data_IF_399563964285
#
_entry.id   IF_399563964285
#
_cell.length_a   1.000
_cell.length_b   1.000
_cell.length_c   1.000
_cell.angle_alpha   90.00
_cell.angle_beta   90.00
_cell.angle_gamma   90.00
#
_symmetry.space_group_name_H-M   'P 1'
#
loop_
_entity.id
_entity.type
_entity.pdbx_description
1 polymer ?
#
# COMPACT_ATOMS: atom_id res chain seq x y z
N UNK A 1 35.35 -29.63 -15.07
CA UNK A 1 35.23 -27.91 -13.90
C UNK A 1 33.97 -27.79 -14.76
N UNK A 2 32.56 -28.20 -14.11
CA UNK A 2 31.60 -27.54 -14.83
C UNK A 2 30.99 -26.49 -13.75
N UNK A 3 31.18 -25.34 -14.38
CA UNK A 3 31.02 -24.19 -13.44
C UNK A 3 28.94 -24.42 -12.89
N UNK A 4 28.64 -24.29 -12.21
CA UNK A 4 26.88 -23.91 -11.11
C UNK A 4 26.47 -22.78 -11.12
N UNK A 5 26.07 -22.75 -12.99
CA UNK A 5 24.96 -21.74 -12.64
C UNK A 5 23.52 -21.77 -11.86
N UNK A 6 24.27 -21.45 -10.51
CA UNK A 6 22.60 -21.20 -9.86
C UNK A 6 22.01 -20.51 -10.67
N UNK A 7 20.67 -20.57 -10.84
CA UNK A 7 19.65 -19.77 -11.18
C UNK A 7 19.07 -18.68 -10.24
N UNK A 8 20.23 -17.44 -9.98
CA UNK A 8 20.55 -16.05 -9.48
C UNK A 8 19.10 -15.63 -10.32
N UNK A 9 17.94 -15.86 -9.86
CA UNK A 9 16.69 -15.22 -9.58
C UNK A 9 17.04 -13.62 -9.89
N UNK A 10 16.76 -13.01 -11.12
CA UNK A 10 16.77 -12.07 -11.61
C UNK A 10 17.40 -10.70 -10.55
N UNK A 11 18.07 -9.74 -10.28
CA UNK A 11 18.02 -8.88 -9.46
C UNK A 11 16.78 -8.33 -9.71
N UNK A 12 16.29 -8.12 -8.43
CA UNK A 12 15.32 -7.19 -7.94
C UNK A 12 15.13 -5.89 -8.26
N UNK A 13 14.65 -5.33 -9.61
CA UNK A 13 14.71 -3.84 -10.09
C UNK A 13 13.99 -3.17 -9.12
N UNK A 14 14.81 -1.66 -8.62
CA UNK A 14 13.89 -0.29 -8.24
C UNK A 14 12.26 -0.49 -8.35
N UNK A 15 11.50 -1.01 -9.57
CA UNK A 15 10.19 -0.56 -9.60
C UNK A 15 9.78 -2.01 -8.94
N UNK A 16 10.34 -3.00 -8.70
CA UNK A 16 9.59 -4.40 -7.99
C UNK A 16 9.87 -3.75 -6.53
N UNK A 17 10.72 -3.23 -6.04
CA UNK A 17 11.19 -3.05 -4.77
C UNK A 17 10.10 -1.68 -4.32
N UNK A 18 9.80 -0.81 -5.51
CA UNK A 18 8.64 0.38 -5.33
C UNK A 18 7.63 -0.45 -4.80
N UNK A 19 7.06 -1.41 -5.37
CA UNK A 19 6.21 -2.14 -5.60
C UNK A 19 6.05 -2.98 -4.29
N UNK A 20 6.66 -3.77 -3.81
CA UNK A 20 6.68 -4.27 -2.27
C UNK A 20 6.75 -3.20 -1.48
N UNK A 21 7.56 -2.18 -2.01
CA UNK A 21 6.98 -0.55 -0.25
C UNK A 21 5.57 -0.34 -0.56
N UNK A 22 4.71 -0.69 -1.58
CA UNK A 22 3.42 -0.68 -1.65
C UNK A 22 2.72 -1.13 -0.91
N UNK A 23 2.91 -2.27 -0.76
CA UNK A 23 2.16 -3.77 -0.49
C UNK A 23 2.68 -3.22 1.30
N UNK A 24 3.56 -3.40 1.35
CA UNK A 24 4.14 -3.32 2.82
C UNK A 24 3.24 -1.83 3.42
N UNK A 25 3.31 -0.47 2.68
CA UNK A 25 2.38 0.84 3.10
C UNK A 25 0.62 -0.12 3.65
N UNK A 26 0.57 -0.70 2.72
CA UNK A 26 -1.38 -1.13 2.82
C UNK A 26 -1.35 -2.17 3.72
N UNK A 27 -0.54 -2.96 4.25
CA UNK A 27 -1.00 -3.85 5.10
C UNK A 27 -0.65 -3.11 6.39
N UNK A 28 0.81 -2.06 7.10
CA UNK A 28 0.27 -1.29 8.19
C UNK A 28 -1.37 -0.58 7.83
N UNK A 29 -1.20 0.37 7.09
CA UNK A 29 -2.78 0.98 6.67
C UNK A 29 -3.80 -0.39 7.26
N UNK A 30 -4.15 -1.15 7.11
CA UNK A 30 -4.50 -2.18 7.16
C UNK A 30 -4.81 -2.37 8.71
N UNK A 31 -3.65 -2.68 9.36
CA UNK A 31 -3.75 -2.85 10.93
C UNK A 31 -3.98 -1.67 11.66
N UNK A 32 -3.88 -0.66 10.95
CA UNK A 32 -3.97 0.40 11.52
C UNK A 32 -5.88 0.27 11.84
N UNK A 33 -6.37 0.82 10.81
CA UNK A 33 -7.86 0.69 10.64
C UNK A 33 -8.05 -0.63 11.49
N UNK A 34 -8.08 -1.78 11.56
CA UNK A 34 -8.13 -2.61 12.64
C UNK A 34 -8.46 -2.42 13.53
N UNK A 35 -6.73 -1.32 14.24
CA UNK A 35 -7.14 -0.95 15.62
C UNK A 35 -7.90 0.15 15.78
N UNK A 36 -8.01 0.87 14.45
CA UNK A 36 -8.94 2.04 15.31
C UNK A 36 -10.74 1.24 15.38
N UNK A 37 -11.23 0.43 14.17
CA UNK A 37 -12.12 -0.64 14.43
C UNK A 37 -12.26 -0.80 15.65
N UNK A 38 -11.42 -1.72 16.35
CA UNK A 38 -11.50 -2.31 17.63
C UNK A 38 -11.56 -0.99 18.74
N UNK A 39 -11.21 0.19 18.39
CA UNK A 39 -11.19 1.15 19.97
C UNK A 39 -12.30 1.69 19.41
N UNK A 40 -13.73 1.51 17.77
CA UNK A 40 -14.52 2.39 18.14
C UNK A 40 -15.62 2.36 18.85
N UNK A 41 -16.56 3.11 19.29
CA UNK A 41 -17.31 2.88 20.17
C UNK A 41 -19.14 3.52 19.48
N UNK A 42 -18.82 4.10 17.99
CA UNK A 42 -20.00 3.83 17.07
C UNK A 42 -19.69 3.08 16.25
N UNK A 43 -21.04 1.50 16.01
CA UNK A 43 -21.46 1.25 15.14
C UNK A 43 -21.16 1.49 14.01
N UNK A 44 -21.28 2.66 13.23
CA UNK A 44 -20.98 3.44 12.22
C UNK A 44 -19.77 3.42 12.10
N UNK A 45 -18.72 4.09 12.56
CA UNK A 45 -17.28 4.37 12.68
C UNK A 45 -16.63 2.76 12.62
N UNK A 46 -16.94 1.90 13.26
CA UNK A 46 -16.67 0.15 13.10
C UNK A 46 -16.86 0.01 11.89
N UNK A 47 -17.84 0.29 11.05
CA UNK A 47 -18.14 -0.45 9.60
C UNK A 47 -17.19 0.26 8.94
N UNK A 48 -17.08 1.50 8.96
CA UNK A 48 -15.95 2.69 7.87
C UNK A 48 -15.16 2.25 8.48
N UNK A 49 -14.13 2.08 9.75
CA UNK A 49 -12.50 1.32 9.30
C UNK A 49 -13.09 -0.31 9.23
N UNK A 50 -13.77 -0.91 9.22
CA UNK A 50 -13.62 -2.46 8.56
C UNK A 50 -13.69 -2.34 6.66
N UNK A 51 -13.95 -1.25 6.43
CA UNK A 51 -14.68 -1.08 4.91
C UNK A 51 -12.98 -0.78 4.33
N UNK A 52 -12.53 0.33 5.18
CA UNK A 52 -11.33 0.97 4.97
C UNK A 52 -9.95 -0.09 4.98
N UNK A 53 -9.91 -0.74 6.27
CA UNK A 53 -9.29 -2.15 6.05
C UNK A 53 -9.36 -2.90 4.74
N UNK A 54 -10.38 -3.35 4.49
CA UNK A 54 -10.60 -4.19 3.70
C UNK A 54 -9.91 -4.13 1.84
N UNK A 55 -10.18 -2.70 1.97
CA UNK A 55 -9.66 -1.84 0.92
C UNK A 55 -8.40 -1.92 0.60
N UNK A 56 -7.70 -2.13 2.02
CA UNK A 56 -6.29 -1.38 1.70
C UNK A 56 -6.01 -3.19 1.77
N UNK A 57 -6.45 -3.71 2.55
CA UNK A 57 -6.23 -5.30 1.91
C UNK A 57 -6.02 -5.65 -0.13
N UNK A 58 -7.25 -4.83 -0.50
CA UNK A 58 -7.32 -5.39 -1.94
C UNK A 58 -5.87 -4.78 -2.74
N UNK A 59 -5.66 -3.48 -2.31
CA UNK A 59 -4.61 -2.77 -2.75
C UNK A 59 -2.89 -3.12 -2.74
N UNK A 60 -2.83 -3.85 -1.21
CA UNK A 60 -2.00 -4.60 -1.32
C UNK A 60 -1.77 -6.20 -2.14
N UNK A 61 -2.95 -6.79 -1.93
CA UNK A 61 -2.50 -8.07 -3.01
C UNK A 61 -2.42 -7.49 -4.83
N UNK A 62 -3.41 -6.37 -5.40
CA UNK A 62 -2.73 -5.76 -6.18
C UNK A 62 -1.18 -5.26 -6.63
N UNK A 63 -1.06 -4.81 -5.49
CA UNK A 63 0.22 -3.94 -5.84
C UNK A 63 1.35 -5.77 -5.31
N UNK A 64 1.02 -6.90 -4.69
CA UNK A 64 1.92 -8.03 -4.99
C UNK A 64 1.58 -8.91 -6.66
N UNK A 65 0.67 -8.58 -6.70
CA UNK A 65 0.59 -9.11 -8.50
C UNK A 65 1.43 -8.24 -9.19
N UNK A 66 1.28 -7.34 -9.25
CA UNK A 66 2.23 -5.82 -10.32
C UNK A 66 3.57 -6.51 -9.95
N UNK A 67 3.57 -6.33 -8.59
CA UNK A 67 5.32 -6.68 -8.15
C UNK A 67 5.99 -7.79 -9.06
N UNK A 68 5.23 -8.80 -9.15
CA UNK A 68 5.82 -10.03 -9.91
C UNK A 68 5.37 -10.03 -11.55
N UNK A 69 4.80 -9.22 -11.91
CA UNK A 69 5.02 -8.52 -13.67
C UNK A 69 6.20 -8.22 -13.91
N UNK A 70 6.85 -8.41 -15.47
CA UNK A 70 7.35 -8.62 -15.82
C UNK A 70 7.28 -7.21 -16.32
N UNK A 71 7.95 -5.85 -16.39
CA UNK A 71 8.05 -4.86 -16.79
C UNK A 71 6.83 -3.78 -16.93
N UNK A 72 6.37 -4.23 -15.30
CA UNK A 72 5.83 -3.31 -14.62
C UNK A 72 6.26 -1.79 -14.57
N UNK A 73 5.49 -1.10 -14.85
CA UNK A 73 5.39 0.96 -14.78
C UNK A 73 5.49 0.52 -12.94
N UNK A 74 6.77 1.63 -12.65
CA UNK A 74 6.64 1.98 -11.17
C UNK A 74 5.24 2.86 -10.71
N UNK A 75 5.18 2.26 -9.69
CA UNK A 75 3.42 2.81 -8.81
C UNK A 75 3.47 4.50 -8.81
N UNK A 76 2.70 4.36 -9.32
CA UNK A 76 2.10 6.28 -8.70
C UNK A 76 1.68 6.81 -7.46
N UNK A 77 2.92 7.53 -7.02
CA UNK A 77 2.79 8.11 -5.76
C UNK A 77 1.52 8.51 -5.35
N UNK A 78 0.65 7.82 -5.00
CA UNK A 78 -0.79 8.63 -4.63
C UNK A 78 -0.82 9.34 -3.11
N UNK A 79 0.71 8.91 -2.37
CA UNK A 79 0.57 8.96 -0.83
C UNK A 79 0.89 10.62 -1.25
N UNK A 80 2.34 11.12 -1.89
CA UNK A 80 2.65 12.68 -1.84
C UNK A 80 1.35 13.40 -2.19
N UNK A 81 0.86 13.10 -3.25
CA UNK A 81 -0.31 13.57 -4.04
C UNK A 81 -1.80 13.67 -3.39
N UNK A 82 -2.49 12.50 -2.45
CA UNK A 82 -3.24 12.49 -1.44
C UNK A 82 -3.00 13.18 -0.01
N UNK A 83 -1.73 13.32 0.27
CA UNK A 83 -1.34 13.96 1.55
C UNK A 83 -0.90 15.08 1.34
N UNK A 84 -0.40 15.69 0.03
CA UNK A 84 -0.46 17.06 -0.22
C UNK A 84 -2.43 17.55 -0.28
N UNK A 85 -2.89 16.57 -1.07
CA UNK A 85 -4.74 17.42 -1.48
C UNK A 85 -5.24 17.49 0.35
N UNK A 86 -4.65 16.56 0.91
CA UNK A 86 -5.59 16.52 2.19
C UNK A 86 -5.01 17.79 2.87
N UNK A 87 -3.18 18.05 3.20
CA UNK A 87 -3.03 19.33 3.98
C UNK A 87 -3.56 20.55 2.77
N UNK A 88 -4.01 20.43 1.86
CA UNK A 88 -4.49 21.92 1.00
C UNK A 88 -6.10 22.42 1.40
N UNK A 89 -6.42 20.74 1.49
CA UNK A 89 -8.69 20.86 2.14
C UNK A 89 -8.34 21.17 3.25
N UNK A 90 -7.42 20.77 4.62
CA UNK A 90 -7.63 21.32 5.76
C UNK A 90 -7.57 22.95 5.93
N UNK A 91 -6.67 23.52 4.80
CA UNK A 91 -6.21 24.72 5.57
C UNK A 91 -7.26 25.56 4.60
N UNK A 92 -7.95 24.70 3.76
CA UNK A 92 -9.28 25.42 3.39
C UNK A 92 -10.30 25.78 4.21
N UNK A 93 -10.63 24.39 5.00
CA UNK A 93 -11.68 24.71 6.01
C UNK A 93 -11.71 25.75 7.04
N UNK A 94 -10.31 25.96 7.14
CA UNK A 94 -9.77 27.18 8.20
C UNK A 94 -10.26 28.49 7.93
N UNK A 95 -10.63 29.21 6.93
CA UNK A 95 -10.47 30.12 6.21
C UNK A 95 -12.21 30.38 5.51
#
# INVERSE_FOLDING_TARGET
>A
MEIIMTDQGLPETECTQAWRAQVRYHQDRAEQEQALARRSRSAAARTAHTVLRDHHLQLAASAEQVAEMPNAQPPQSSALQHTGWLMRESYRDAN
#
